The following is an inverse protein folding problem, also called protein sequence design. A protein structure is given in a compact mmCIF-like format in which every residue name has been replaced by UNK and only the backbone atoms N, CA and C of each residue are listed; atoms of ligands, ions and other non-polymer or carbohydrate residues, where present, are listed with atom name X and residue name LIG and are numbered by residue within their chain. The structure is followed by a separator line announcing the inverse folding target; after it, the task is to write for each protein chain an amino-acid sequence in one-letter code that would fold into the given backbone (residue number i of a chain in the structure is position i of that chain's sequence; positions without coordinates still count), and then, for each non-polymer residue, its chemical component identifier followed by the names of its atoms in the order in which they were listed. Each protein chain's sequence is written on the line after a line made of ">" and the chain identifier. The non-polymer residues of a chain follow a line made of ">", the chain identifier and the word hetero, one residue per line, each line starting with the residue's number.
data_IF_456222427282
#
_entry.id   IF_456222427282
#
_cell.length_a   1.000
_cell.length_b   1.000
_cell.length_c   1.000
_cell.angle_alpha   90.00
_cell.angle_beta   90.00
_cell.angle_gamma   90.00
#
_symmetry.space_group_name_H-M   'P 1'
#
loop_
_entity.id
_entity.type
_entity.pdbx_description
1 polymer ?
#
# COMPACT_ATOMS: atom_id res chain seq x y z
N UNK A 1 -18.78 15.59 3.36
CA UNK A 1 -19.32 15.01 2.19
C UNK A 1 -18.15 14.53 1.24
N UNK A 2 -17.77 13.39 1.49
CA UNK A 2 -16.85 12.78 0.45
C UNK A 2 -17.30 11.18 -0.07
N UNK A 3 -18.11 10.81 0.58
CA UNK A 3 -18.52 9.07 0.78
C UNK A 3 -19.45 8.55 -0.89
N UNK A 4 -19.90 9.81 -1.44
CA UNK A 4 -21.10 9.99 -2.81
C UNK A 4 -20.07 8.99 -3.94
N UNK A 5 -18.79 10.13 -4.12
CA UNK A 5 -18.42 10.33 -5.37
C UNK A 5 -17.60 8.29 -5.74
N UNK A 6 -17.35 8.05 -4.85
CA UNK A 6 -16.67 6.30 -4.65
C UNK A 6 -17.71 5.44 -5.33
N UNK A 7 -18.62 5.77 -4.24
CA UNK A 7 -20.01 4.40 -5.15
C UNK A 7 -20.48 4.96 -6.08
N UNK A 8 -20.99 5.72 -6.18
CA UNK A 8 -21.25 6.31 -7.70
C UNK A 8 -20.34 5.93 -8.49
N UNK A 9 -18.86 6.52 -8.62
CA UNK A 9 -18.13 6.33 -9.53
C UNK A 9 -17.87 4.69 -10.23
N UNK A 10 -18.39 3.81 -8.73
CA UNK A 10 -18.41 2.23 -9.72
C UNK A 10 -19.39 1.57 -10.00
N UNK A 11 -20.87 2.04 -9.80
CA UNK A 11 -21.72 2.06 -10.13
C UNK A 11 -21.80 2.40 -11.96
N UNK A 12 -21.43 3.65 -11.97
CA UNK A 12 -21.88 3.98 -13.61
C UNK A 12 -20.73 3.13 -14.09
N UNK A 13 -19.66 2.99 -13.44
CA UNK A 13 -18.26 1.65 -14.03
C UNK A 13 -18.93 0.60 -14.62
N UNK A 14 -20.07 -0.31 -13.84
CA UNK A 14 -20.74 -1.69 -14.03
C UNK A 14 -21.78 -1.32 -15.22
N UNK A 15 -22.38 0.44 -14.67
CA UNK A 15 -23.39 0.22 -16.01
C UNK A 15 -22.84 0.46 -17.40
N UNK A 16 -20.97 1.29 -17.40
CA UNK A 16 -20.53 0.90 -18.72
C UNK A 16 -20.20 -0.24 -19.18
N UNK A 17 -19.80 -0.66 -18.45
CA UNK A 17 -19.33 -2.37 -18.88
C UNK A 17 -20.43 -3.00 -19.32
N UNK A 18 -22.24 -2.97 -18.88
CA UNK A 18 -22.98 -3.40 -19.23
C UNK A 18 -23.39 -3.12 -20.14
N UNK A 19 -23.34 -1.75 -20.57
CA UNK A 19 -23.52 -1.35 -21.66
C UNK A 19 -22.80 -1.79 -23.28
N UNK A 20 -21.54 -2.36 -22.92
CA UNK A 20 -20.23 -2.30 -23.53
C UNK A 20 -20.62 -3.55 -23.94
N UNK A 21 -21.27 -4.40 -23.02
CA UNK A 21 -21.64 -6.01 -23.62
C UNK A 21 -22.78 -6.25 -23.98
N UNK A 22 -23.74 -5.10 -24.03
CA UNK A 22 -25.14 -5.27 -24.64
C UNK A 22 -24.39 -4.72 -26.10
N UNK A 23 -23.58 -3.94 -26.45
CA UNK A 23 -23.20 -3.73 -27.91
C UNK A 23 -22.69 -4.77 -28.38
N UNK A 24 -21.75 -5.43 -27.53
CA UNK A 24 -20.97 -6.94 -28.31
C UNK A 24 -21.77 -7.67 -28.52
N UNK A 25 -23.17 -7.78 -27.47
CA UNK A 25 -24.20 -8.64 -28.26
C UNK A 25 -25.04 -8.39 -29.45
N UNK A 26 -25.30 -6.88 -29.73
CA UNK A 26 -25.50 -6.89 -31.03
C UNK A 26 -24.69 -6.93 -32.11
N UNK A 27 -23.51 -6.38 -32.22
CA UNK A 27 -22.45 -6.31 -32.98
C UNK A 27 -22.69 -8.31 -33.44
N UNK A 28 -22.22 -9.02 -32.00
CA UNK A 28 -22.28 -10.59 -32.66
C UNK A 28 -23.91 -11.36 -33.20
N UNK A 29 -24.30 -10.58 -33.03
CA UNK A 29 -25.81 -11.03 -33.83
C UNK A 29 -25.77 -10.53 -35.52
N UNK A 30 -25.05 -8.67 -35.29
CA UNK A 30 -24.97 -8.56 -37.00
C UNK A 30 -23.71 -9.19 -37.66
N UNK A 31 -23.08 -9.38 -36.86
CA UNK A 31 -22.09 -10.56 -37.47
C UNK A 31 -22.82 -11.66 -38.39
N UNK A 32 -23.49 -12.54 -37.18
CA UNK A 32 -23.97 -13.48 -37.45
C UNK A 32 -25.08 -13.31 -39.21
N UNK A 33 -25.75 -12.46 -38.70
CA UNK A 33 -26.66 -11.86 -40.09
C UNK A 33 -25.94 -11.85 -41.24
N UNK A 34 -25.04 -10.89 -40.87
CA UNK A 34 -24.36 -11.10 -42.68
C UNK A 34 -23.59 -12.13 -43.15
N UNK A 35 -23.19 -12.83 -42.24
CA UNK A 35 -22.64 -14.73 -42.52
C UNK A 35 -23.56 -15.01 -43.34
N UNK A 36 -25.12 -14.93 -42.44
CA UNK A 36 -26.10 -16.13 -43.57
C UNK A 36 -26.52 -15.16 -44.40
N UNK A 37 -26.53 -14.05 -44.91
CA UNK A 37 -26.53 -13.17 -45.94
C UNK A 37 -25.14 -13.43 -46.72
N UNK A 38 -24.19 -14.49 -46.51
CA UNK A 38 -23.01 -14.78 -47.88
C UNK A 38 -21.97 -13.47 -48.27
N UNK A 39 -22.37 -12.42 -47.12
CA UNK A 39 -21.42 -11.32 -47.63
C UNK A 39 -20.02 -11.43 -46.78
N UNK A 40 -20.12 -12.64 -45.98
CA UNK A 40 -18.50 -12.67 -44.87
C UNK A 40 -18.13 -14.12 -44.89
N UNK A 41 -16.89 -14.17 -45.61
CA UNK A 41 -16.10 -15.50 -45.69
C UNK A 41 -16.38 -16.02 -44.23
N UNK A 42 -16.25 -17.61 -44.08
CA UNK A 42 -16.42 -18.29 -42.71
C UNK A 42 -14.89 -18.06 -41.59
N UNK A 43 -13.70 -18.24 -42.45
CA UNK A 43 -12.98 -17.63 -41.69
C UNK A 43 -12.63 -16.21 -41.42
N UNK A 44 -13.17 -14.89 -41.67
CA UNK A 44 -13.25 -13.84 -40.90
C UNK A 44 -14.15 -13.78 -39.93
N UNK A 45 -15.77 -14.70 -40.23
CA UNK A 45 -16.47 -14.55 -38.94
C UNK A 45 -15.88 -15.37 -37.87
N UNK A 46 -15.12 -16.44 -38.09
CA UNK A 46 -14.34 -17.33 -36.96
C UNK A 46 -13.46 -16.63 -36.40
N UNK A 47 -12.79 -15.99 -37.13
CA UNK A 47 -11.72 -14.75 -36.05
C UNK A 47 -12.76 -13.56 -35.31
N UNK A 48 -13.08 -12.90 -36.04
CA UNK A 48 -13.95 -11.66 -35.07
C UNK A 48 -14.81 -11.89 -33.96
N UNK A 49 -15.87 -13.37 -34.52
CA UNK A 49 -16.85 -13.74 -33.68
C UNK A 49 -15.38 -14.43 -32.34
N UNK A 50 -14.32 -14.84 -32.23
CA UNK A 50 -13.38 -14.94 -31.49
C UNK A 50 -13.19 -14.00 -30.54
N UNK A 51 -12.81 -12.91 -30.97
CA UNK A 51 -12.52 -11.67 -30.51
C UNK A 51 -13.43 -10.63 -29.93
N UNK A 52 -14.86 -10.43 -30.34
CA UNK A 52 -15.73 -10.17 -29.65
C UNK A 52 -16.28 -10.63 -28.61
N UNK A 53 -15.89 -11.92 -28.78
CA UNK A 53 -16.49 -13.51 -27.20
C UNK A 53 -15.31 -13.58 -25.86
N UNK A 54 -13.99 -12.90 -26.49
CA UNK A 54 -12.75 -12.89 -25.29
C UNK A 54 -13.05 -11.50 -24.95
N UNK A 55 -13.63 -10.22 -25.76
CA UNK A 55 -13.92 -8.93 -24.87
C UNK A 55 -14.91 -8.76 -23.81
N UNK A 56 -15.67 -9.82 -24.59
CA UNK A 56 -17.73 -9.91 -23.46
C UNK A 56 -17.20 -10.49 -22.38
N UNK A 57 -16.06 -11.65 -22.62
CA UNK A 57 -15.32 -12.44 -21.49
C UNK A 57 -14.76 -11.21 -20.22
N UNK A 58 -13.75 -10.73 -20.87
CA UNK A 58 -12.77 -9.95 -20.27
C UNK A 58 -13.66 -9.16 -19.46
N UNK A 59 -14.78 -8.48 -19.66
CA UNK A 59 -15.51 -7.05 -19.30
C UNK A 59 -16.62 -7.99 -17.94
N UNK A 60 -17.09 -9.19 -18.32
CA UNK A 60 -17.55 -10.10 -17.58
C UNK A 60 -16.71 -10.01 -15.92
N UNK A 61 -15.77 -10.70 -16.25
CA UNK A 61 -14.67 -11.03 -15.06
C UNK A 61 -14.38 -9.85 -14.43
N UNK A 62 -14.17 -8.04 -15.05
CA UNK A 62 -14.07 -7.41 -14.44
C UNK A 62 -14.76 -6.51 -13.33
N UNK A 63 -16.14 -6.93 -14.09
CA UNK A 63 -17.29 -6.68 -13.49
C UNK A 63 -17.39 -7.78 -11.81
N UNK A 64 -17.31 -8.81 -12.50
CA UNK A 64 -17.05 -9.78 -11.22
C UNK A 64 -16.02 -9.79 -10.01
N UNK A 65 -14.72 -9.40 -10.52
CA UNK A 65 -13.27 -8.79 -9.63
C UNK A 65 -13.71 -7.63 -8.68
N UNK A 66 -14.22 -6.34 -9.98
CA UNK A 66 -14.61 -5.22 -9.28
C UNK A 66 -15.88 -5.45 -7.55
N UNK A 67 -16.68 -6.35 -8.08
CA UNK A 67 -17.95 -6.82 -6.86
C UNK A 67 -17.04 -7.20 -5.66
N UNK A 68 -16.45 -8.51 -5.83
CA UNK A 68 -15.72 -9.04 -5.16
C UNK A 68 -14.96 -8.11 -4.22
N UNK A 69 -14.28 -7.50 -4.84
CA UNK A 69 -13.06 -6.50 -4.41
C UNK A 69 -13.85 -5.50 -2.96
N UNK A 70 -14.73 -4.88 -3.66
CA UNK A 70 -16.04 -4.22 -3.06
C UNK A 70 -16.56 -4.60 -1.76
N UNK A 71 -16.61 -6.43 -1.66
CA UNK A 71 -17.21 -7.21 -0.60
C UNK A 71 -16.71 -7.37 0.44
N UNK A 72 -15.11 -8.07 -0.64
CA UNK A 72 -14.33 -8.64 0.59
C UNK A 72 -13.65 -8.08 1.80
N UNK A 73 -13.89 -6.46 1.85
CA UNK A 73 -13.61 -5.74 3.27
C UNK A 73 -14.37 -5.39 4.46
N UNK A 74 -15.87 -5.85 3.96
CA UNK A 74 -16.99 -5.67 4.67
C UNK A 74 -17.05 -6.97 5.67
N UNK A 75 -16.40 -7.99 5.88
CA UNK A 75 -16.27 -9.57 6.53
C UNK A 75 -15.13 -8.81 7.67
N UNK A 76 -13.71 -8.68 7.48
CA UNK A 76 -12.74 -8.14 8.12
C UNK A 76 -13.29 -7.03 9.14
N UNK A 77 -14.04 -5.91 8.80
CA UNK A 77 -14.77 -4.69 8.97
C UNK A 77 -15.78 -5.38 10.26
N UNK A 78 -16.61 -5.98 9.76
CA UNK A 78 -17.66 -6.45 10.78
C UNK A 78 -16.72 -7.27 12.16
N UNK A 79 -15.20 -8.09 12.18
CA UNK A 79 -15.14 -8.69 12.93
C UNK A 79 -14.16 -8.05 13.73
N UNK A 80 -13.91 -6.73 12.84
CA UNK A 80 -12.94 -5.79 13.45
C UNK A 80 -13.60 -4.47 14.73
N UNK A 81 -15.37 -4.54 13.93
CA UNK A 81 -16.19 -3.69 15.09
C UNK A 81 -16.45 -4.45 15.90
N UNK A 82 -16.56 -6.23 16.18
CA UNK A 82 -17.21 -7.31 17.08
C UNK A 82 -15.77 -7.49 17.71
N UNK A 83 -14.66 -7.42 17.78
CA UNK A 83 -13.68 -7.17 18.49
C UNK A 83 -13.14 -5.77 19.04
N UNK A 84 -13.31 -4.98 18.72
CA UNK A 84 -13.25 -3.88 19.64
C UNK A 84 -14.48 -3.13 20.40
N UNK A 85 -15.78 -3.36 20.16
CA UNK A 85 -16.73 -3.70 20.93
C UNK A 85 -16.65 -4.48 22.34
N UNK A 86 -15.94 -5.49 22.07
CA UNK A 86 -15.72 -6.75 23.55
C UNK A 86 -14.17 -6.15 24.34
N UNK A 87 -13.58 -5.24 23.90
CA UNK A 87 -12.51 -4.82 24.42
C UNK A 87 -12.19 -4.30 25.64
N UNK A 88 -13.14 -3.10 26.22
CA UNK A 88 -13.77 -3.15 27.11
C UNK A 88 -14.00 -3.89 28.17
N UNK A 89 -14.71 -4.94 28.13
CA UNK A 89 -14.41 -6.48 28.84
C UNK A 89 -13.62 -7.20 28.76
N UNK A 90 -12.21 -7.49 27.72
CA UNK A 90 -10.93 -8.14 27.81
C UNK A 90 -9.75 -6.91 28.01
N UNK A 91 -10.44 -5.64 28.38
CA UNK A 91 -9.66 -4.91 29.20
C UNK A 91 -9.37 -4.58 30.98
N UNK A 92 -11.14 -4.80 31.32
CA UNK A 92 -11.31 -5.56 32.92
C UNK A 92 -10.83 -6.66 33.27
N UNK A 93 -10.97 -7.54 32.43
CA UNK A 93 -10.45 -8.89 32.54
C UNK A 93 -9.43 -9.07 33.08
N UNK A 94 -8.15 -10.27 34.07
CA UNK A 94 -7.49 -10.42 34.71
C UNK A 94 -6.04 -11.12 33.57
N UNK A 95 -6.87 -11.12 32.33
CA UNK A 95 -6.02 -11.83 31.50
C UNK A 95 -5.01 -11.17 30.45
N UNK A 96 -3.55 -11.16 30.92
CA UNK A 96 -2.53 -10.38 29.92
C UNK A 96 -2.28 -10.77 28.60
N UNK A 97 -2.49 -11.86 28.49
CA UNK A 97 -2.61 -12.32 26.94
C UNK A 97 -3.31 -12.26 26.23
N UNK A 98 -5.21 -12.45 26.65
CA UNK A 98 -5.80 -11.67 25.91
C UNK A 98 -6.31 -10.08 25.46
N UNK A 99 -5.48 -9.46 26.39
CA UNK A 99 -5.13 -8.00 26.23
C UNK A 99 -4.17 -7.75 25.11
N UNK A 100 -2.44 -8.59 25.49
CA UNK A 100 -1.83 -8.73 23.87
C UNK A 100 -2.30 -8.91 22.92
N UNK A 101 -2.98 -9.79 22.24
CA UNK A 101 -3.74 -10.23 21.58
C UNK A 101 -4.91 -9.32 20.61
N UNK A 102 -5.78 -8.61 21.82
CA UNK A 102 -6.25 -7.91 21.56
C UNK A 102 -6.08 -6.38 20.59
N UNK A 103 -5.16 -6.12 21.47
CA UNK A 103 -4.57 -4.99 21.37
C UNK A 103 -3.54 -5.25 20.18
N UNK A 104 -2.93 -6.08 19.57
CA UNK A 104 -2.49 -6.29 18.04
C UNK A 104 -3.51 -6.56 17.15
N UNK A 105 -4.69 -7.14 17.17
CA UNK A 105 -5.78 -7.04 16.13
C UNK A 105 -6.53 -5.74 15.88
N UNK A 106 -6.65 -5.17 16.58
CA UNK A 106 -7.30 -3.99 16.47
C UNK A 106 -6.38 -2.65 16.67
N UNK A 107 -5.21 -2.43 17.04
CA UNK A 107 -4.06 -1.46 16.46
C UNK A 107 -3.15 -1.69 15.71
N UNK A 108 -2.77 -3.09 15.31
CA UNK A 108 -1.93 -3.38 14.16
C UNK A 108 -0.50 -3.48 15.05
N UNK A 109 0.71 -3.47 13.93
CA UNK A 109 1.99 -3.98 14.44
C UNK A 109 3.11 -2.16 14.17
N UNK A 110 1.99 -1.37 13.89
CA UNK A 110 2.47 -0.21 13.47
C UNK A 110 2.28 0.88 14.28
N UNK A 111 2.56 0.80 15.86
CA UNK A 111 2.21 1.33 17.31
C UNK A 111 3.29 2.58 16.86
N UNK A 112 3.25 3.44 17.28
CA UNK A 112 4.15 4.91 17.36
C UNK A 112 4.46 5.54 18.99
N UNK A 113 5.68 5.17 18.99
CA UNK A 113 4.97 6.06 20.61
C UNK A 113 5.82 7.11 20.46
N UNK A 114 4.65 8.14 21.26
CA UNK A 114 5.40 9.66 21.00
C UNK A 114 4.76 10.41 22.24
N UNK A 115 5.58 11.43 22.79
CA UNK A 115 5.29 12.07 23.74
C UNK A 115 4.63 11.07 25.18
N UNK A 116 5.52 9.92 25.56
CA UNK A 116 5.41 8.98 26.27
C UNK A 116 3.87 8.75 25.94
N UNK A 117 2.96 8.93 25.19
CA UNK A 117 1.82 8.00 24.76
C UNK A 117 2.29 7.24 23.71
N UNK A 118 1.34 5.69 23.79
CA UNK A 118 1.16 5.05 22.45
C UNK A 118 0.12 5.66 21.88
N UNK A 119 0.35 5.62 20.15
CA UNK A 119 -0.41 5.94 19.13
C UNK A 119 -0.03 4.35 18.22
N UNK A 120 -1.28 4.73 17.65
CA UNK A 120 -2.18 4.07 16.41
C UNK A 120 -1.26 4.75 15.17
N UNK A 121 -0.09 4.30 14.47
CA UNK A 121 0.30 4.59 13.43
C UNK A 121 -0.63 4.52 11.97
N UNK A 122 -1.63 6.34 11.98
CA UNK A 122 -2.66 6.40 11.28
C UNK A 122 -2.18 6.41 9.99
N UNK A 123 -2.65 6.04 8.77
CA UNK A 123 -1.78 6.16 7.61
C UNK A 123 -1.93 7.68 7.47
N UNK A 124 -1.03 8.60 7.33
CA UNK A 124 -0.99 10.04 7.37
C UNK A 124 -2.07 10.38 6.49
N UNK A 125 -3.64 10.34 6.83
CA UNK A 125 -4.82 10.85 6.04
C UNK A 125 -5.21 12.87 7.22
N UNK A 126 -4.60 13.37 5.97
CA UNK A 126 -4.57 14.87 6.38
C UNK A 126 -3.84 15.52 7.93
N UNK A 127 -3.32 16.33 7.28
CA UNK A 127 -3.04 17.14 8.78
C UNK A 127 -2.69 17.26 9.83
N UNK A 128 -1.87 16.50 10.53
CA UNK A 128 -0.55 16.45 11.24
C UNK A 128 0.78 17.19 11.08
N UNK A 129 0.33 18.08 11.30
CA UNK A 129 2.05 19.19 11.24
C UNK A 129 3.30 18.70 12.10
N UNK A 130 3.42 17.39 11.91
CA UNK A 130 4.36 16.52 12.54
C UNK A 130 5.60 15.73 11.21
N UNK A 131 6.85 16.67 11.47
CA UNK A 131 7.44 16.44 10.12
C UNK A 131 7.85 14.71 10.02
N UNK A 132 7.74 14.20 8.48
CA UNK A 132 8.13 12.64 8.13
C UNK A 132 9.70 13.08 8.55
N UNK A 133 10.06 11.82 9.13
CA UNK A 133 11.50 10.79 9.68
C UNK A 133 12.70 11.76 8.40
N UNK A 134 12.66 11.87 7.11
CA UNK A 134 13.11 12.42 6.25
C UNK A 134 13.34 14.09 6.20
N UNK A 135 12.23 15.01 7.42
CA UNK A 135 12.38 16.12 7.34
C UNK A 135 13.41 16.86 7.60
N UNK A 136 14.64 16.08 8.69
CA UNK A 136 15.45 16.51 9.10
C UNK A 136 16.56 16.30 8.05
N UNK A 137 16.32 14.99 7.25
CA UNK A 137 17.65 15.00 6.38
C UNK A 137 17.24 15.86 5.47
N UNK A 138 15.82 16.26 5.14
CA UNK A 138 16.04 17.45 3.93
C UNK A 138 16.70 18.74 4.03
N UNK A 139 16.21 19.15 5.58
CA UNK A 139 16.67 20.10 6.03
C UNK A 139 18.52 20.53 6.04
N UNK A 140 19.17 18.79 6.31
CA UNK A 140 20.28 19.18 6.56
C UNK A 140 21.20 18.90 5.00
N UNK A 141 20.60 18.65 4.09
CA UNK A 141 20.61 18.77 2.11
C UNK A 141 20.51 19.84 1.75
N UNK A 142 19.55 20.79 2.20
CA UNK A 142 19.68 22.11 1.65
C UNK A 142 20.61 22.99 2.69
N UNK A 143 21.58 22.20 3.64
CA UNK A 143 22.41 23.67 4.33
C UNK A 143 23.81 22.64 3.52
N UNK A 144 23.61 21.91 2.74
CA UNK A 144 24.91 21.53 2.13
C UNK A 144 25.16 22.85 1.27
N UNK A 145 27.04 23.11 1.57
CA UNK A 145 27.47 24.13 0.96
C UNK A 145 27.02 25.27 1.21
N UNK A 146 25.92 25.65 1.95
CA UNK A 146 25.62 27.22 2.64
C UNK A 146 26.22 27.48 3.75
N UNK A 147 26.46 26.31 4.59
CA UNK A 147 27.45 26.69 6.12
C UNK A 147 28.72 25.88 5.56
N UNK A 148 29.83 27.01 6.35
CA UNK A 148 31.30 26.43 6.21
C UNK A 148 31.79 25.82 6.66
N UNK A 149 30.80 25.44 7.99
CA UNK A 149 31.09 24.67 9.29
C UNK A 149 30.47 23.34 9.14
N UNK A 150 30.28 22.68 7.98
CA UNK A 150 30.32 21.22 7.97
C UNK A 150 31.84 20.55 8.03
N UNK A 151 31.60 20.17 9.80
CA UNK A 151 32.80 19.43 10.29
C UNK A 151 32.76 18.07 9.64
N UNK A 152 32.50 17.55 8.47
CA UNK A 152 32.49 16.27 7.71
C UNK A 152 34.52 16.18 8.23
N UNK A 153 34.78 16.10 9.18
CA UNK A 153 36.23 15.58 9.55
C UNK A 153 36.36 13.94 8.88
N UNK A 154 36.32 13.52 7.50
CA UNK A 154 36.60 12.53 7.35
C UNK A 154 37.91 12.38 7.96
N UNK A 155 38.46 11.25 8.54
CA UNK A 155 40.06 11.05 8.99
C UNK A 155 40.86 10.56 7.66
N UNK A 156 41.73 11.21 7.67
CA UNK A 156 42.71 11.08 7.00
C UNK A 156 43.36 9.55 6.85
N UNK A 157 43.18 8.74 7.33
CA UNK A 157 43.71 7.64 7.85
C UNK A 157 43.07 6.42 7.31
N UNK A 158 43.41 5.87 6.39
CA UNK A 158 42.82 4.58 5.08
C UNK A 158 42.98 3.60 7.12
N UNK A 159 42.19 2.13 6.83
CA UNK A 159 41.62 1.38 8.10
C UNK A 159 42.74 0.63 7.79
N UNK A 160 43.78 0.71 7.54
CA UNK A 160 45.22 0.06 8.74
C UNK A 160 45.28 0.29 9.56
N UNK A 161 45.64 -0.50 10.82
CA UNK A 161 46.59 0.44 11.69
C UNK A 161 48.17 0.89 11.90
N UNK A 162 48.47 1.74 12.13
CA UNK A 162 49.91 2.33 11.99
C UNK A 162 50.29 1.70 13.19
N UNK A 163 51.58 0.68 12.57
CA UNK A 163 52.41 0.30 13.47
C UNK A 163 53.36 1.48 14.28
N UNK A 164 53.32 1.75 15.46
CA UNK A 164 53.78 2.25 16.46
C UNK A 164 55.01 1.60 16.55
N UNK A 165 56.03 1.51 16.03
CA UNK A 165 57.82 0.71 16.97
C UNK A 165 57.69 0.85 18.25
N UNK A 166 57.81 0.25 19.29
CA UNK A 166 57.81 0.12 20.74
C UNK A 166 59.53 0.80 20.98
N UNK A 167 59.66 1.98 20.69
CA UNK A 167 60.88 2.70 21.23
C UNK A 167 61.47 2.44 22.77
N UNK A 168 62.24 1.42 23.30
CA UNK A 168 61.80 1.40 25.02
C UNK A 168 63.04 2.46 25.53
N UNK A 169 63.02 3.48 26.31
CA UNK A 169 63.61 3.64 27.14
C UNK A 169 63.52 3.43 28.61
N UNK A 170 64.59 2.42 28.97
CA UNK A 170 65.28 2.19 30.36
C UNK A 170 65.73 3.25 31.00
N UNK A 171 64.69 3.57 31.96
CA UNK A 171 65.52 4.42 33.22
C UNK A 171 65.39 3.84 35.14
N UNK A 172 66.27 4.14 35.19
CA UNK A 172 66.91 2.99 36.79
C UNK A 172 66.16 4.19 37.83
N UNK A 173 65.60 3.31 38.64
CA UNK A 173 65.28 3.82 40.05
C UNK A 173 66.48 3.73 40.99
N UNK A 174 66.78 4.90 41.73
CA UNK A 174 67.58 5.30 42.96
C UNK A 174 66.73 5.77 43.61
N UNK A 175 66.72 5.40 45.42
CA UNK A 175 65.86 6.64 46.36
C UNK A 175 66.31 7.30 46.38
#
# INVERSE_FOLDING_TARGET
>A
MHKLNSAQSVSVFVEKNQKMITDITVKLQRLLDGYLDQDIDKEIYRAEKSKLLSEKKSLEEEISRNQQKQKHWLEPMEKWIKDAGNMEKIALDSNLFAKKVAAKEIFGSNLLLQNKLVRASAPKILNSAGGNQWDALRASHQKVGVLSESLIVEPLVGFEPTTYSFMSTSTSLSL
#
